data_IF_010668804960
#
_entry.id   IF_010668804960
#
_cell.length_a   1.000
_cell.length_b   1.000
_cell.length_c   1.000
_cell.angle_alpha   90.00
_cell.angle_beta   90.00
_cell.angle_gamma   90.00
#
_symmetry.space_group_name_H-M   'P 1'
#
loop_
_entity.id
_entity.type
_entity.pdbx_description
1 polymer ?
#
# COMPACT_ATOMS: atom_id res chain seq x y z
N UNK A 1 -11.01 -0.32 -35.84
CA UNK A 1 -10.86 -1.56 -36.41
C UNK A 1 -9.49 -2.23 -35.87
N UNK A 2 -8.48 -2.89 -35.44
CA UNK A 2 -7.06 -3.12 -35.04
C UNK A 2 -6.55 -3.25 -36.54
N UNK A 3 -5.94 -2.81 -37.24
CA UNK A 3 -5.27 -3.28 -37.94
C UNK A 3 -4.84 -4.78 -38.70
N UNK A 4 -4.10 -5.25 -37.56
CA UNK A 4 -4.01 -6.62 -37.68
C UNK A 4 -4.88 -7.39 -37.60
N UNK A 5 -6.26 -7.28 -37.25
CA UNK A 5 -7.08 -8.49 -37.58
C UNK A 5 -7.88 -8.02 -38.36
N UNK A 6 -7.88 -7.79 -39.55
CA UNK A 6 -8.97 -7.10 -40.12
C UNK A 6 -9.18 -8.18 -41.56
N UNK A 7 -8.31 -9.36 -41.72
CA UNK A 7 -8.44 -9.97 -42.48
C UNK A 7 -9.02 -11.43 -41.47
N UNK A 8 -8.78 -11.43 -39.87
CA UNK A 8 -9.39 -12.49 -39.46
C UNK A 8 -10.99 -12.20 -38.40
N UNK A 9 -11.75 -13.42 -38.78
CA UNK A 9 -12.55 -13.18 -38.15
C UNK A 9 -12.44 -13.49 -36.41
N UNK A 10 -12.43 -12.55 -35.36
CA UNK A 10 -12.06 -12.54 -34.23
C UNK A 10 -12.95 -11.90 -33.49
N UNK A 11 -13.81 -12.70 -32.25
CA UNK A 11 -14.86 -12.26 -31.69
C UNK A 11 -14.64 -11.71 -30.24
N UNK A 12 -13.07 -12.33 -29.72
CA UNK A 12 -12.53 -12.13 -28.22
C UNK A 12 -11.61 -11.90 -28.41
N UNK A 13 -10.69 -10.92 -27.10
CA UNK A 13 -9.29 -10.55 -26.50
C UNK A 13 -9.25 -10.92 -25.50
N UNK A 14 -8.14 -11.10 -25.30
CA UNK A 14 -7.57 -11.05 -23.80
C UNK A 14 -6.06 -10.61 -23.84
N UNK A 15 -5.47 -10.26 -22.87
CA UNK A 15 -6.16 -9.97 -21.49
C UNK A 15 -6.67 -8.34 -20.95
N UNK A 16 -7.32 -8.32 -20.54
CA UNK A 16 -7.88 -6.87 -19.99
C UNK A 16 -7.96 -7.11 -18.21
N UNK A 17 -7.15 -5.76 -17.36
CA UNK A 17 -7.02 -6.07 -16.22
C UNK A 17 -7.43 -4.37 -15.71
N UNK A 18 -8.49 -4.45 -15.10
CA UNK A 18 -9.06 -2.97 -14.48
C UNK A 18 -8.69 -2.13 -13.45
N UNK A 19 -7.32 -2.93 -12.70
CA UNK A 19 -6.64 -2.50 -11.83
C UNK A 19 -5.09 -2.06 -12.68
N UNK A 20 -5.05 -2.03 -14.53
CA UNK A 20 -3.83 -1.73 -15.11
C UNK A 20 -4.27 -0.70 -15.98
N UNK A 21 -5.81 -0.91 -16.86
CA UNK A 21 -6.21 0.32 -17.24
C UNK A 21 -7.90 -0.39 -17.46
N UNK A 22 -8.30 0.42 -16.97
CA UNK A 22 -9.98 0.08 -17.13
C UNK A 22 -10.52 0.70 -17.62
N UNK A 23 -9.94 2.01 -18.58
CA UNK A 23 -9.98 2.68 -19.81
C UNK A 23 -10.49 2.39 -21.39
N UNK A 24 -9.49 1.42 -21.40
CA UNK A 24 -9.36 0.42 -22.43
C UNK A 24 -10.60 -0.38 -22.53
N UNK A 25 -11.05 -0.95 -21.67
CA UNK A 25 -11.97 -2.10 -21.19
C UNK A 25 -13.71 -1.18 -21.54
N UNK A 26 -14.13 -0.17 -21.20
CA UNK A 26 -14.55 1.40 -21.31
C UNK A 26 -14.77 1.40 -22.96
N UNK A 27 -13.66 1.24 -23.51
CA UNK A 27 -13.49 1.64 -24.70
C UNK A 27 -14.19 1.19 -25.83
N UNK A 28 -13.75 0.05 -25.10
CA UNK A 28 -14.31 -1.24 -25.89
C UNK A 28 -15.58 -1.91 -25.72
N UNK A 29 -16.12 -1.75 -24.75
CA UNK A 29 -17.76 -1.12 -24.58
C UNK A 29 -18.40 -0.27 -25.53
N UNK A 30 -17.90 0.84 -25.53
CA UNK A 30 -18.76 1.80 -26.36
C UNK A 30 -18.76 1.40 -27.73
N UNK A 31 -17.57 0.48 -28.11
CA UNK A 31 -17.28 0.38 -29.57
C UNK A 31 -18.03 -0.98 -29.78
N UNK A 32 -18.60 -1.96 -28.68
CA UNK A 32 -19.66 -2.69 -29.16
C UNK A 32 -20.99 -2.47 -29.15
N UNK A 33 -21.37 -0.97 -29.01
CA UNK A 33 -22.79 -0.41 -28.89
C UNK A 33 -23.13 -0.28 -27.48
N UNK A 34 -22.65 -0.09 -26.73
CA UNK A 34 -23.36 0.67 -25.29
C UNK A 34 -22.85 2.18 -25.70
N UNK A 35 -24.09 2.93 -25.19
CA UNK A 35 -23.33 4.43 -24.84
C UNK A 35 -24.41 4.92 -23.76
N UNK A 36 -24.99 4.44 -22.68
CA UNK A 36 -25.25 4.95 -21.22
C UNK A 36 -24.15 4.79 -20.55
N UNK A 37 -23.09 4.81 -20.40
CA UNK A 37 -21.74 5.12 -19.56
C UNK A 37 -21.62 6.59 -18.93
N UNK A 38 -22.71 7.76 -19.83
CA UNK A 38 -22.43 8.95 -18.85
C UNK A 38 -24.05 9.13 -17.72
N UNK A 39 -24.44 7.51 -17.68
CA UNK A 39 -25.71 7.47 -16.85
C UNK A 39 -24.85 7.20 -14.95
N UNK A 40 -23.40 6.72 -15.33
CA UNK A 40 -23.02 5.94 -14.53
C UNK A 40 -22.06 6.64 -14.12
N UNK A 41 -22.21 7.25 -12.78
CA UNK A 41 -21.24 8.20 -11.82
C UNK A 41 -19.96 7.38 -11.69
N UNK A 42 -19.97 6.36 -10.98
CA UNK A 42 -18.49 5.49 -10.64
C UNK A 42 -18.16 4.74 -12.13
N UNK A 43 -17.77 5.52 -13.46
CA UNK A 43 -17.35 4.76 -14.31
C UNK A 43 -16.40 4.72 -14.82
N UNK A 44 -15.34 5.68 -14.11
CA UNK A 44 -14.23 5.71 -13.88
C UNK A 44 -13.36 5.40 -12.37
N UNK A 45 -14.38 4.80 -11.97
CA UNK A 45 -14.20 4.16 -10.45
C UNK A 45 -13.68 2.53 -10.37
N UNK A 46 -12.83 1.90 -9.72
CA UNK A 46 -12.79 0.58 -10.23
C UNK A 46 -12.24 -0.06 -8.63
N UNK A 47 -12.67 -1.15 -7.81
CA UNK A 47 -12.77 -0.91 -6.42
C UNK A 47 -12.32 -2.55 -6.87
N UNK A 48 -11.16 -3.08 -5.98
CA UNK A 48 -10.84 -4.76 -6.15
C UNK A 48 -10.89 -5.20 -4.35
N UNK A 49 -11.68 -6.15 -3.96
CA UNK A 49 -11.01 -6.68 -2.65
C UNK A 49 -10.03 -7.13 -2.32
N UNK A 50 -9.14 -7.07 -1.87
CA UNK A 50 -7.98 -7.49 -1.36
C UNK A 50 -8.29 -8.20 0.00
N UNK A 51 -8.97 -8.44 0.68
CA UNK A 51 -9.43 -8.96 1.59
C UNK A 51 -10.81 -8.76 2.41
N UNK A 52 -11.41 -9.84 2.49
CA UNK A 52 -12.67 -10.82 3.38
C UNK A 52 -12.53 -11.39 4.65
N UNK A 53 -13.41 -10.79 5.82
CA UNK A 53 -13.20 -11.55 6.69
C UNK A 53 -13.29 -12.59 6.76
N UNK A 54 -14.64 -13.08 6.24
CA UNK A 54 -15.77 -14.20 5.48
C UNK A 54 -14.40 -15.29 4.47
N UNK A 55 -13.08 -14.84 3.93
CA UNK A 55 -12.56 -15.57 3.37
C UNK A 55 -11.78 -16.58 4.12
N UNK A 56 -11.81 -18.05 3.68
CA UNK A 56 -11.10 -19.39 4.37
C UNK A 56 -9.37 -19.03 4.64
N UNK A 57 -8.72 -18.18 4.37
CA UNK A 57 -7.42 -17.40 4.20
C UNK A 57 -7.32 -15.81 4.81
N UNK A 58 -8.46 -15.71 5.34
CA UNK A 58 -8.16 -14.38 5.80
C UNK A 58 -7.54 -14.15 7.07
N UNK A 59 -8.10 -14.82 7.74
CA UNK A 59 -7.27 -15.18 9.25
C UNK A 59 -5.79 -14.96 9.15
N UNK A 60 -4.90 -15.01 8.07
CA UNK A 60 -4.21 -15.20 8.05
C UNK A 60 -3.07 -14.36 7.31
N UNK A 61 -3.57 -13.22 6.97
CA UNK A 61 -2.80 -12.04 6.55
C UNK A 61 -2.53 -11.13 7.83
N UNK A 62 -1.59 -11.53 8.64
CA UNK A 62 -1.27 -10.83 9.45
C UNK A 62 -0.91 -9.76 9.59
N UNK A 63 -0.42 -9.33 8.23
CA UNK A 63 0.36 -7.98 7.97
C UNK A 63 -0.39 -7.07 7.65
N UNK A 64 -1.49 -7.38 6.71
CA UNK A 64 -2.58 -6.68 6.42
C UNK A 64 -3.68 -6.23 7.62
N UNK A 65 -3.29 -7.17 8.47
CA UNK A 65 -4.97 -7.12 9.89
C UNK A 65 -3.99 -6.22 10.47
N UNK A 66 -2.51 -6.24 11.06
CA UNK A 66 -2.31 -5.36 11.89
C UNK A 66 -1.69 -4.30 11.19
N UNK A 67 -1.69 -3.70 9.96
CA UNK A 67 -1.66 -2.52 9.20
C UNK A 67 -2.96 -1.80 9.29
N UNK A 68 -3.99 -2.43 9.31
CA UNK A 68 -5.33 -1.78 9.05
C UNK A 68 -6.04 -1.99 9.74
N UNK A 69 -5.58 -2.48 11.15
CA UNK A 69 -5.67 -2.24 12.60
C UNK A 69 -5.22 -0.82 13.04
N UNK A 70 -4.36 -0.47 12.69
CA UNK A 70 -3.01 0.73 13.02
C UNK A 70 -3.86 1.95 11.77
N UNK A 71 -3.98 2.17 10.90
CA UNK A 71 -5.06 2.97 10.55
C UNK A 71 -6.24 3.10 11.21
N UNK A 72 -7.23 2.24 11.54
CA UNK A 72 -8.28 2.64 11.97
C UNK A 72 -8.47 3.41 13.25
N UNK A 73 -7.30 2.75 14.15
CA UNK A 73 -6.95 3.38 15.40
C UNK A 73 -6.56 4.56 14.85
N UNK A 74 -5.63 4.93 13.98
CA UNK A 74 -5.56 6.43 13.74
C UNK A 74 -6.62 7.16 13.22
N UNK A 75 -7.48 6.67 12.54
CA UNK A 75 -8.44 7.41 12.28
C UNK A 75 -9.83 8.16 13.21
N UNK A 76 -10.01 6.98 14.49
CA UNK A 76 -10.12 6.85 15.61
C UNK A 76 -10.22 8.23 16.18
N UNK A 77 -8.32 8.22 16.44
CA UNK A 77 -7.69 9.51 17.08
C UNK A 77 -8.06 10.79 16.37
N UNK A 78 -8.58 10.84 15.18
CA UNK A 78 -8.31 11.99 14.30
C UNK A 78 -9.97 12.43 14.57
N UNK A 79 -11.16 11.25 14.19
CA UNK A 79 -12.58 11.36 14.64
C UNK A 79 -12.57 12.21 16.12
N UNK A 80 -11.73 11.53 17.20
CA UNK A 80 -11.70 11.87 18.63
C UNK A 80 -11.23 14.18 19.06
N UNK A 81 -10.62 14.31 17.71
CA UNK A 81 -10.37 15.53 17.57
C UNK A 81 -11.33 16.51 17.48
N UNK A 82 -12.57 15.83 17.07
CA UNK A 82 -13.58 16.52 16.66
C UNK A 82 -15.11 16.02 17.64
N UNK A 83 -14.50 15.62 18.76
CA UNK A 83 -15.49 15.57 19.42
C UNK A 83 -16.27 13.86 19.41
N UNK A 84 -15.53 13.23 18.33
CA UNK A 84 -16.60 11.84 17.90
C UNK A 84 -15.30 10.63 18.54
N UNK A 85 -15.78 10.35 19.69
CA UNK A 85 -15.21 9.23 20.41
C UNK A 85 -16.42 7.92 19.37
N UNK A 86 -14.94 7.01 18.79
CA UNK A 86 -15.30 5.68 18.39
C UNK A 86 -13.93 4.77 18.84
N UNK A 87 -14.89 3.35 19.27
CA UNK A 87 -13.48 2.14 19.37
C UNK A 87 -13.49 1.63 18.26
N UNK A 88 -12.54 1.40 17.41
CA UNK A 88 -12.38 0.27 16.23
C UNK A 88 -12.45 -1.08 16.79
N UNK A 89 -12.71 -2.26 15.96
CA UNK A 89 -12.88 -3.43 16.13
C UNK A 89 -12.70 -4.31 14.70
N UNK A 90 -13.45 -5.14 14.67
CA UNK A 90 -13.05 -6.20 13.65
C UNK A 90 -12.93 -5.60 12.34
N UNK A 91 -12.22 -6.10 11.65
CA UNK A 91 -11.94 -5.57 9.99
C UNK A 91 -12.31 -6.41 9.00
N UNK A 92 -13.49 -5.87 8.34
CA UNK A 92 -14.48 -6.95 7.95
C UNK A 92 -13.75 -7.12 6.13
N UNK A 93 -13.75 -5.89 5.59
CA UNK A 93 -13.23 -5.79 4.03
C UNK A 93 -12.28 -4.57 3.90
N UNK A 94 -11.24 -4.58 3.56
CA UNK A 94 -10.02 -4.58 2.63
C UNK A 94 -10.24 -4.22 0.89
N UNK A 95 -10.28 -2.89 0.33
CA UNK A 95 -10.57 -2.97 -1.18
C UNK A 95 -9.47 -1.75 -1.25
N UNK A 96 -8.88 -2.10 -2.79
CA UNK A 96 -7.88 -1.21 -3.28
C UNK A 96 -9.27 -0.17 -4.08
N UNK A 97 -8.68 0.87 -4.40
CA UNK A 97 -9.67 1.84 -4.77
C UNK A 97 -8.43 2.78 -5.98
N UNK A 98 -9.09 2.56 -7.30
CA UNK A 98 -8.72 3.29 -8.38
C UNK A 98 -9.83 4.12 -8.84
N UNK A 99 -9.67 5.37 -9.49
CA UNK A 99 -10.42 6.11 -10.12
C UNK A 99 -9.61 6.80 -11.38
N UNK A 100 -9.96 6.66 -12.35
CA UNK A 100 -9.58 7.00 -13.61
C UNK A 100 -8.02 6.46 -14.01
N UNK A 101 -7.89 4.96 -13.56
CA UNK A 101 -6.89 4.68 -13.68
C UNK A 101 -5.39 4.58 -12.94
N UNK A 102 -6.00 5.41 -11.74
CA UNK A 102 -4.69 5.92 -10.80
C UNK A 102 -5.46 5.45 -9.13
N UNK A 103 -4.57 5.03 -9.15
CA UNK A 103 -4.32 4.19 -7.20
C UNK A 103 -5.22 5.53 -6.43
N UNK A 104 -6.13 5.47 -5.63
CA UNK A 104 -6.40 6.67 -4.86
C UNK A 104 -6.24 6.12 -3.56
N UNK A 105 -6.09 5.07 -3.26
CA UNK A 105 -5.39 4.27 -1.78
C UNK A 105 -6.78 3.24 -1.41
N UNK A 106 -6.41 2.57 -0.26
CA UNK A 106 -7.09 1.04 0.05
C UNK A 106 -8.55 1.87 0.99
N UNK A 107 -9.75 0.98 1.34
CA UNK A 107 -10.64 1.71 1.76
C UNK A 107 -10.77 0.26 2.80
N UNK A 108 -10.95 0.53 4.18
CA UNK A 108 -11.22 -0.73 5.39
C UNK A 108 -12.40 -0.56 6.01
N UNK A 109 -13.56 -1.43 6.01
CA UNK A 109 -14.51 -1.60 6.12
C UNK A 109 -14.30 -1.96 7.44
N UNK A 110 -15.24 -1.66 8.27
CA UNK A 110 -14.64 -2.13 9.96
C UNK A 110 -15.92 -2.24 10.58
N UNK A 111 -16.12 -2.85 11.88
CA UNK A 111 -16.64 -2.14 12.79
C UNK A 111 -16.21 -1.56 13.96
N UNK A 112 -17.26 -0.73 14.69
CA UNK A 112 -16.50 -0.10 15.54
C UNK A 112 -17.47 0.52 16.78
N UNK A 113 -17.76 0.61 17.94
CA UNK A 113 -18.59 1.03 19.06
C UNK A 113 -18.56 2.35 19.63
N UNK A 114 -19.54 2.92 19.84
CA UNK A 114 -19.70 4.60 19.77
C UNK A 114 -19.80 4.48 21.68
N UNK A 115 -19.80 4.88 22.60
CA UNK A 115 -19.62 5.27 23.68
C UNK A 115 -21.08 4.90 24.64
N UNK A 116 -21.76 5.29 23.76
CA UNK A 116 -23.33 4.49 24.46
C UNK A 116 -23.92 2.77 24.23
N UNK A 117 -22.35 2.54 23.91
CA UNK A 117 -22.53 1.32 23.53
C UNK A 117 -23.43 0.94 21.50
N UNK A 118 -23.59 1.58 20.85
CA UNK A 118 -24.01 1.75 19.66
C UNK A 118 -23.08 0.65 18.59
N UNK A 119 -23.07 -0.29 18.02
CA UNK A 119 -22.54 -0.67 16.88
C UNK A 119 -22.58 -0.11 15.57
N UNK A 120 -21.54 0.32 15.25
CA UNK A 120 -21.29 0.87 14.05
C UNK A 120 -20.37 -0.09 12.65
N UNK A 121 -21.08 0.55 11.61
CA UNK A 121 -20.33 -0.21 10.36
C UNK A 121 -19.58 0.97 10.32
N UNK A 122 -17.92 1.55 9.69
CA UNK A 122 -17.65 2.51 8.99
C UNK A 122 -16.63 2.19 8.01
N UNK A 123 -16.34 2.90 6.86
CA UNK A 123 -15.49 2.24 6.15
C UNK A 123 -14.19 3.52 6.08
N UNK A 124 -13.18 3.40 6.55
CA UNK A 124 -12.23 4.38 6.52
C UNK A 124 -11.29 4.44 5.21
N UNK A 125 -10.79 5.54 4.14
CA UNK A 125 -10.25 5.53 3.11
C UNK A 125 -8.96 6.01 3.54
N UNK A 126 -7.59 5.49 3.26
CA UNK A 126 -6.20 5.79 3.44
C UNK A 126 -5.64 5.81 2.61
N UNK A 127 -4.28 6.31 2.48
CA UNK A 127 -3.26 6.44 1.26
C UNK A 127 -2.39 6.44 1.47
N UNK A 128 -0.80 5.44 1.05
CA UNK A 128 0.46 6.08 1.50
C UNK A 128 1.11 7.35 0.96
N UNK A 129 1.74 7.84 1.84
CA UNK A 129 2.83 9.10 1.88
C UNK A 129 3.72 8.55 0.72
N UNK A 130 4.34 9.36 0.18
CA UNK A 130 5.62 9.19 -0.73
C UNK A 130 6.35 9.97 0.22
N UNK A 131 7.32 8.89 0.35
CA UNK A 131 8.90 9.16 1.01
C UNK A 131 10.11 8.82 -0.35
N UNK A 132 10.23 10.29 -1.03
CA UNK A 132 11.71 10.29 -1.64
C UNK A 132 11.86 11.52 -1.75
N UNK A 133 13.14 11.38 -1.00
CA UNK A 133 14.39 12.21 -0.76
C UNK A 133 15.28 12.09 -2.24
N UNK A 134 14.98 13.30 -2.70
CA UNK A 134 16.11 13.69 -3.70
C UNK A 134 17.14 14.86 -3.45
N UNK A 135 18.37 14.20 -3.94
CA UNK A 135 19.35 15.74 -3.33
C UNK A 135 19.74 16.04 -4.52
N UNK A 136 19.64 17.37 -4.89
CA UNK A 136 19.48 18.60 -5.67
C UNK A 136 21.17 18.70 -5.97
N UNK A 137 21.72 18.59 -4.77
CA UNK A 137 23.53 18.74 -5.15
C UNK A 137 23.87 17.89 -6.22
N UNK A 138 23.32 16.87 -6.18
CA UNK A 138 23.65 15.84 -7.56
C UNK A 138 23.58 16.23 -8.88
N UNK A 139 24.07 16.23 -9.88
CA UNK A 139 23.34 16.65 -11.45
C UNK A 139 22.61 15.19 -11.66
N UNK A 140 22.96 13.99 -11.12
CA UNK A 140 21.57 13.05 -11.93
C UNK A 140 20.64 13.07 -11.29
N UNK A 141 19.96 13.71 -10.17
CA UNK A 141 19.30 13.46 -9.88
C UNK A 141 17.56 14.00 -10.32
N UNK A 142 17.55 14.96 -11.37
CA UNK A 142 16.44 14.98 -12.54
C UNK A 142 16.19 14.48 -13.12
N UNK A 143 16.97 13.33 -13.17
CA UNK A 143 16.80 11.88 -14.27
C UNK A 143 15.72 10.96 -13.20
N UNK A 144 15.92 10.92 -12.00
CA UNK A 144 15.14 10.04 -11.04
C UNK A 144 13.61 10.22 -11.08
N UNK A 145 12.66 9.79 -11.82
CA UNK A 145 11.49 9.33 -12.25
C UNK A 145 10.67 8.80 -10.38
N UNK A 146 10.80 7.54 -10.53
CA UNK A 146 10.73 6.55 -9.80
C UNK A 146 12.02 6.15 -8.32
N UNK A 147 11.72 6.14 -7.45
CA UNK A 147 12.36 5.44 -7.12
C UNK A 147 11.55 4.74 -5.52
N UNK A 148 11.05 3.77 -5.28
CA UNK A 148 10.10 2.97 -4.24
C UNK A 148 10.67 1.50 -4.41
N UNK A 149 10.00 1.46 -2.83
CA UNK A 149 10.19 -0.30 -2.38
C UNK A 149 8.68 -0.55 -2.09
N UNK A 150 8.32 -1.90 -2.33
CA UNK A 150 7.23 -2.64 -2.56
C UNK A 150 7.18 -3.82 -2.59
N UNK A 151 6.45 -4.72 -2.49
CA UNK A 151 6.05 -6.26 -2.96
C UNK A 151 5.80 -6.99 -4.44
N UNK A 152 5.90 -8.20 -4.62
CA UNK A 152 4.89 -8.88 -5.56
C UNK A 152 4.73 -7.58 -7.05
N UNK A 153 6.17 -7.52 -7.60
CA UNK A 153 6.48 -6.64 -8.61
C UNK A 153 6.19 -7.41 -9.76
N UNK A 154 5.10 -6.76 -10.62
CA UNK A 154 4.75 -7.72 -11.83
C UNK A 154 5.64 -7.17 -13.17
N UNK A 155 6.33 -7.96 -13.36
CA UNK A 155 7.40 -7.49 -14.53
C UNK A 155 6.57 -7.58 -16.00
N UNK A 156 5.86 -8.14 -16.54
CA UNK A 156 4.61 -8.10 -17.43
C UNK A 156 4.14 -6.16 -16.87
N UNK A 157 3.58 -6.56 -16.84
CA UNK A 157 3.03 -4.80 -16.52
C UNK A 157 3.83 -4.08 -15.83
N UNK A 158 4.99 -3.85 -15.47
CA UNK A 158 6.04 -2.77 -14.95
C UNK A 158 5.12 -2.23 -13.69
N UNK A 159 4.81 -3.09 -12.58
CA UNK A 159 4.22 -2.52 -11.76
C UNK A 159 4.05 -3.37 -10.05
N UNK A 160 3.34 -3.04 -9.33
CA UNK A 160 3.29 -3.43 -8.01
C UNK A 160 2.39 -3.63 -7.53
N UNK A 161 1.65 -4.80 -7.67
CA UNK A 161 0.44 -5.13 -7.20
C UNK A 161 0.51 -5.12 -5.67
N UNK A 162 1.39 -5.07 -4.71
CA UNK A 162 0.67 -4.29 -3.23
C UNK A 162 0.74 -2.64 -3.97
N UNK A 163 0.08 -2.30 -3.74
CA UNK A 163 0.33 -0.75 -4.26
C UNK A 163 0.10 -0.30 -3.24
N UNK A 164 -0.14 -0.53 -2.04
CA UNK A 164 -0.08 0.49 -0.87
C UNK A 164 0.96 0.07 0.02
N UNK A 165 1.65 -0.78 -0.40
CA UNK A 165 3.02 -0.69 0.26
C UNK A 165 3.20 -1.39 1.62
N UNK A 166 2.43 -2.38 1.99
CA UNK A 166 2.09 -2.88 2.81
C UNK A 166 3.70 -3.71 3.33
N UNK A 167 4.31 -4.03 4.26
CA UNK A 167 5.07 -4.94 4.30
C UNK A 167 5.04 -5.19 5.95
N UNK A 168 5.19 -6.67 5.83
CA UNK A 168 5.56 -7.20 7.16
C UNK A 168 7.23 -8.13 7.49
N UNK A 169 7.48 -8.50 9.14
CA UNK A 169 8.63 -9.02 8.91
C UNK A 169 9.53 -10.08 7.80
N UNK A 170 7.87 -11.20 7.01
CA UNK A 170 7.66 -11.79 6.16
C UNK A 170 7.70 -11.25 4.65
N UNK A 171 7.52 -10.43 4.87
CA UNK A 171 7.46 -9.96 2.89
C UNK A 171 9.00 -9.81 2.23
N UNK A 172 8.59 -9.91 1.65
CA UNK A 172 9.80 -10.00 0.36
C UNK A 172 10.02 -8.59 -0.17
N UNK A 173 10.53 -7.31 -0.07
CA UNK A 173 10.75 -6.11 -0.78
C UNK A 173 11.63 -6.23 -1.99
N UNK A 174 11.05 -5.37 -2.99
CA UNK A 174 11.77 -5.15 -4.02
C UNK A 174 12.33 -3.56 -4.55
N UNK A 175 12.64 -3.00 -4.70
CA UNK A 175 13.23 -2.01 -5.24
C UNK A 175 12.36 -1.68 -6.95
N UNK A 176 11.86 -0.57 -6.98
CA UNK A 176 11.71 -0.03 -8.47
C UNK A 176 12.37 1.07 -8.86
N UNK A 177 12.91 1.30 -9.70
CA UNK A 177 13.52 2.04 -9.67
C UNK A 177 13.68 2.95 -11.85
N UNK A 178 12.70 4.27 -12.01
CA UNK A 178 12.89 4.40 -13.47
C UNK A 178 13.44 6.18 -13.24
N UNK A 179 14.51 5.88 -14.64
CA UNK A 179 14.96 7.08 -15.23
C UNK A 179 14.22 7.61 -16.27
N UNK A 180 14.42 9.11 -16.28
CA UNK A 180 13.95 9.75 -17.77
C UNK A 180 15.50 10.04 -18.50
N UNK A 181 14.88 9.52 -19.68
CA UNK A 181 15.95 10.03 -21.16
C UNK A 181 16.16 11.29 -21.01
N UNK A 182 17.37 12.16 -22.04
CA UNK A 182 18.80 11.23 -21.93
C UNK A 182 19.37 10.85 -20.66
N UNK A 183 19.95 10.32 -20.68
CA UNK A 183 21.17 9.27 -19.69
C UNK A 183 22.41 9.98 -20.01
N UNK A 184 23.14 10.68 -19.24
CA UNK A 184 24.54 10.84 -19.67
C UNK A 184 25.05 9.46 -20.05
N UNK A 185 26.31 9.72 -20.53
CA UNK A 185 27.39 8.55 -20.42
C UNK A 185 28.33 8.22 -19.56
N UNK A 186 28.14 8.88 -18.61
CA UNK A 186 28.56 8.36 -16.78
C UNK A 186 27.88 8.08 -15.62
N UNK A 187 26.41 7.63 -16.29
CA UNK A 187 25.73 6.52 -15.50
C UNK A 187 26.28 5.39 -15.39
N UNK A 188 27.47 4.71 -15.53
CA UNK A 188 27.83 3.21 -15.28
C UNK A 188 27.99 2.98 -13.98
N UNK A 189 28.27 3.42 -13.37
CA UNK A 189 28.59 3.12 -11.71
C UNK A 189 27.99 3.33 -10.84
N UNK A 190 26.40 2.97 -10.70
CA UNK A 190 25.28 3.33 -9.89
C UNK A 190 25.48 2.30 -8.86
N UNK A 191 25.46 2.45 -7.64
CA UNK A 191 25.02 1.53 -6.72
C UNK A 191 23.94 1.84 -5.65
N UNK A 192 23.13 0.54 -5.23
CA UNK A 192 21.82 0.65 -4.49
C UNK A 192 22.53 0.13 -3.07
N UNK A 193 21.97 1.01 -1.52
CA UNK A 193 22.37 0.45 -0.41
C UNK A 193 21.10 0.17 0.39
N UNK A 194 20.95 -0.83 0.87
CA UNK A 194 19.92 -1.17 1.70
C UNK A 194 20.52 -0.96 3.12
N UNK A 195 19.25 -0.26 4.22
CA UNK A 195 19.73 0.20 5.59
C UNK A 195 18.55 -0.23 6.53
N UNK A 196 18.76 -1.43 7.38
CA UNK A 196 17.96 -1.46 8.24
C UNK A 196 17.39 -0.45 9.26
N UNK A 197 16.56 -0.64 10.27
CA UNK A 197 15.67 0.20 11.30
C UNK A 197 17.10 0.37 12.64
N UNK A 198 18.40 -0.74 12.76
CA UNK A 198 19.10 -0.62 13.43
C UNK A 198 20.60 -0.20 12.77
N UNK A 199 20.08 0.45 11.28
CA UNK A 199 21.74 1.00 11.31
C UNK A 199 22.64 0.41 10.70
N UNK A 200 21.82 -1.09 10.21
CA UNK A 200 22.97 -1.89 9.92
C UNK A 200 22.92 -1.97 7.92
N UNK A 201 24.04 -1.76 7.45
CA UNK A 201 24.22 -2.30 5.67
C UNK A 201 23.36 -3.40 5.70
N UNK A 202 22.48 -4.06 4.87
CA UNK A 202 21.78 -5.14 4.31
C UNK A 202 21.87 -5.94 3.55
N UNK A 203 22.14 -4.92 2.75
CA UNK A 203 22.25 -5.06 1.40
C UNK A 203 22.98 -4.28 0.35
N UNK A 204 23.87 -4.13 -0.61
CA UNK A 204 24.48 -3.48 -1.43
C UNK A 204 24.49 -3.86 -3.01
N UNK A 205 24.41 -3.41 -3.67
CA UNK A 205 24.23 -3.92 -5.19
C UNK A 205 24.94 -2.50 -6.24
N UNK A 206 25.79 -2.84 -7.00
CA UNK A 206 26.12 -2.20 -8.31
C UNK A 206 24.60 -1.99 -9.31
N UNK A 207 24.56 -1.20 -9.89
CA UNK A 207 23.33 -0.97 -10.90
C UNK A 207 23.86 -0.39 -12.33
N UNK A 208 24.04 -1.06 -12.96
CA UNK A 208 24.17 -0.51 -14.65
C UNK A 208 22.77 0.20 -15.68
N UNK A 209 22.72 1.61 -15.85
CA UNK A 209 21.69 1.93 -16.47
C UNK A 209 22.02 2.65 -17.80
N UNK A 210 21.43 1.80 -19.13
CA UNK A 210 21.61 2.15 -20.56
C UNK A 210 20.61 2.86 -20.77
N UNK A 211 20.02 3.20 -22.19
CA UNK A 211 19.21 4.06 -22.47
C UNK A 211 17.83 3.16 -23.10
N UNK A 212 18.02 1.50 -23.41
CA UNK A 212 17.35 0.53 -23.41
C UNK A 212 16.84 0.06 -22.16
N UNK A 213 17.65 0.67 -20.62
CA UNK A 213 16.52 0.02 -19.55
C UNK A 213 16.78 1.03 -18.74
N UNK A 214 15.95 2.05 -18.56
CA UNK A 214 15.65 2.92 -17.99
C UNK A 214 14.15 2.87 -16.81
N UNK A 215 13.84 1.89 -16.82
CA UNK A 215 13.36 1.13 -15.88
C UNK A 215 13.74 0.00 -15.02
N UNK A 216 13.72 -0.72 -14.13
CA UNK A 216 13.97 -1.69 -13.56
C UNK A 216 13.74 -1.98 -12.06
N UNK A 217 14.07 -3.15 -11.67
CA UNK A 217 13.87 -3.81 -10.18
C UNK A 217 15.02 -4.13 -9.75
N UNK A 218 15.10 -4.12 -8.46
CA UNK A 218 16.37 -4.58 -7.94
C UNK A 218 15.12 -5.38 -6.86
N UNK A 219 16.27 -7.54 -6.43
CA UNK A 219 15.17 -7.82 -4.67
C UNK A 219 16.72 -7.84 -4.66
N UNK A 220 16.80 -7.21 -3.20
CA UNK A 220 17.86 -7.69 -2.47
C UNK A 220 17.99 -9.12 -1.42
N UNK A 221 19.10 -8.89 -1.08
CA UNK A 221 19.27 -10.60 -0.81
C UNK A 221 19.25 -11.02 0.96
N UNK A 222 17.97 -10.17 1.13
CA UNK A 222 17.48 -10.28 2.77
C UNK A 222 16.53 -11.50 3.40
N UNK A 223 17.61 -12.44 4.23
CA UNK A 223 16.81 -13.04 4.64
C UNK A 223 15.76 -12.71 5.72
N UNK A 224 14.31 -13.46 5.96
CA UNK A 224 13.09 -13.26 6.61
C UNK A 224 13.27 -14.22 8.08
N UNK A 225 13.15 -13.34 9.42
CA UNK A 225 12.18 -12.71 9.12
C UNK A 225 13.38 -11.00 9.22
N UNK A 226 12.81 -9.95 8.40
CA UNK A 226 12.86 -8.68 8.21
C UNK A 226 12.88 -7.99 10.21
N UNK A 227 13.63 -7.12 10.28
CA UNK A 227 13.72 -6.10 11.14
C UNK A 227 12.62 -5.28 11.06
N UNK A 228 11.55 -5.26 12.04
CA UNK A 228 10.31 -4.09 11.53
C UNK A 228 10.46 -3.08 11.99
N UNK A 229 10.29 -1.87 11.85
CA UNK A 229 10.71 -0.26 11.46
C UNK A 229 10.90 0.73 10.10
N UNK A 230 11.62 1.09 10.44
CA UNK A 230 11.38 2.15 9.08
C UNK A 230 12.83 1.84 8.32
N UNK A 231 12.98 1.48 7.25
CA UNK A 231 14.09 0.94 6.52
C UNK A 231 14.36 1.90 5.55
N UNK A 232 15.71 2.27 4.91
CA UNK A 232 16.32 3.13 3.72
C UNK A 232 16.57 2.55 2.69
N UNK A 233 16.46 3.02 1.82
CA UNK A 233 17.12 2.70 0.36
C UNK A 233 17.80 3.71 -0.03
N UNK A 234 19.05 3.90 -0.47
CA UNK A 234 19.82 4.90 -0.81
C UNK A 234 20.18 4.78 -2.49
N UNK A 235 20.45 5.45 -3.21
CA UNK A 235 21.28 5.31 -4.72
C UNK A 235 22.52 6.36 -4.40
N UNK A 236 23.42 5.89 -4.72
CA UNK A 236 24.23 6.37 -5.05
C UNK A 236 25.16 6.00 -6.23
N UNK A 237 26.09 7.66 -6.71
CA UNK A 237 26.71 7.22 -7.61
C UNK A 237 28.53 7.49 -6.73
N UNK A 238 28.76 6.21 -7.12
CA UNK A 238 30.40 6.14 -6.40
C UNK A 238 30.43 6.18 -4.71
N UNK A 239 30.11 7.58 -4.08
CA UNK A 239 29.60 7.97 -2.65
C UNK A 239 29.17 8.61 -2.06
N UNK A 240 28.30 9.55 -3.47
CA UNK A 240 27.43 10.83 -3.48
C UNK A 240 25.71 10.06 -3.77
N UNK A 241 25.29 10.03 -2.78
CA UNK A 241 23.81 10.05 -2.93
C UNK A 241 22.85 10.71 -3.54
N UNK A 242 22.25 10.67 -4.27
CA UNK A 242 21.42 11.04 -5.72
C UNK A 242 19.84 11.01 -4.85
N UNK A 243 19.62 10.00 -4.57
CA UNK A 243 18.44 9.87 -4.08
C UNK A 243 17.90 8.72 -2.49
N UNK A 244 17.41 9.10 -2.03
CA UNK A 244 16.79 7.97 -1.12
C UNK A 244 15.08 7.75 -0.75
N UNK A 245 14.96 6.25 -0.79
CA UNK A 245 13.45 6.11 -0.08
C UNK A 245 13.30 5.25 1.68
N UNK A 246 12.29 5.59 2.01
CA UNK A 246 11.93 5.21 2.69
C UNK A 246 10.89 3.92 3.29
N UNK A 247 10.82 2.76 3.63
CA UNK A 247 9.97 1.85 3.38
C UNK A 247 9.47 1.41 5.07
N UNK A 248 8.22 1.00 5.18
CA UNK A 248 8.30 0.46 6.49
C UNK A 248 7.85 -1.10 6.54
N UNK A 249 8.45 -1.94 7.39
CA UNK A 249 8.24 -3.16 7.94
C UNK A 249 7.19 -3.00 9.06
N UNK A 250 5.96 -3.68 8.35
CA UNK A 250 5.25 -2.97 10.13
C UNK A 250 5.10 -4.45 10.97
N UNK A 251 5.45 -3.68 12.03
CA UNK A 251 5.54 -5.09 13.23
C UNK A 251 4.17 -5.59 13.24
N UNK A 252 4.32 -6.45 13.40
CA UNK A 252 2.96 -7.94 13.55
C UNK A 252 2.24 -7.66 15.05
N UNK A 253 1.31 -7.47 15.11
CA UNK A 253 0.17 -7.35 16.24
C UNK A 253 -0.40 -9.16 16.26
N UNK A 254 -0.75 -9.70 15.19
CA UNK A 254 -0.87 -11.19 14.77
C UNK A 254 -0.05 -12.16 14.33
N UNK A 255 -0.38 -13.12 14.53
CA UNK A 255 0.50 -14.38 14.24
C UNK A 255 -0.23 -15.29 14.06
N UNK A 256 -0.86 -16.49 12.93
CA UNK A 256 -1.84 -17.43 12.48
C UNK A 256 -2.93 -17.08 12.92
N UNK A 257 -3.43 -15.67 12.63
CA UNK A 257 -4.48 -15.45 13.46
C UNK A 257 -5.08 -15.36 14.69
N UNK A 258 -3.70 -14.89 15.61
CA UNK A 258 -4.07 -15.01 16.80
C UNK A 258 -3.14 -13.65 17.42
N UNK A 259 -3.62 -12.94 18.82
CA UNK A 259 -2.41 -12.65 19.19
C UNK A 259 -0.87 -12.77 19.64
N UNK A 260 -0.20 -12.10 19.12
CA UNK A 260 1.11 -12.43 18.91
C UNK A 260 1.68 -12.76 20.54
N UNK A 261 2.27 -14.60 20.68
CA UNK A 261 3.13 -14.24 22.22
C UNK A 261 4.17 -13.83 22.42
N UNK A 262 5.06 -13.25 23.79
CA UNK A 262 6.09 -13.27 23.88
C UNK A 262 7.35 -13.93 22.97
N UNK A 263 7.06 -15.07 22.84
CA UNK A 263 7.81 -16.10 22.14
C UNK A 263 8.24 -15.56 20.69
N UNK A 264 6.84 -16.10 20.29
CA UNK A 264 6.67 -15.40 18.85
C UNK A 264 6.93 -14.05 18.59
N UNK A 265 7.22 -12.71 19.22
CA UNK A 265 7.66 -11.56 19.14
C UNK A 265 8.71 -11.76 18.87
N UNK A 266 9.39 -12.76 19.79
CA UNK A 266 10.90 -12.72 19.92
C UNK A 266 11.62 -13.26 18.99
N UNK A 267 10.47 -14.04 18.30
CA UNK A 267 11.39 -14.33 16.75
C UNK A 267 11.42 -13.42 15.12
N UNK A 268 9.72 -13.13 14.93
CA UNK A 268 9.17 -12.80 14.31
C UNK A 268 9.71 -10.99 14.02
N UNK A 269 9.73 -10.84 15.33
CA UNK A 269 10.39 -9.11 15.42
C UNK A 269 12.04 -8.38 15.49
N UNK A 270 12.61 -10.22 15.71
CA UNK A 270 14.72 -10.13 15.71
C UNK A 270 15.09 -10.01 14.55
N UNK A 271 14.54 -9.61 13.58
CA UNK A 271 14.99 -9.95 12.13
C UNK A 271 15.86 -10.83 11.91
N UNK A 272 16.77 -10.87 11.26
CA UNK A 272 17.92 -11.81 10.52
C UNK A 272 18.74 -10.90 10.40
N UNK A 273 19.55 -9.79 11.01
CA UNK A 273 20.86 -9.32 11.05
C UNK A 273 22.22 -10.44 10.96
N UNK A 274 22.29 -11.09 11.49
CA UNK A 274 23.49 -12.13 11.59
C UNK A 274 23.65 -12.84 9.63
N UNK A 275 22.84 -12.54 9.12
CA UNK A 275 22.75 -13.16 7.84
C UNK A 275 23.25 -12.17 6.98
N UNK A 276 23.09 -10.33 7.13
CA UNK A 276 23.84 -9.76 6.37
C UNK A 276 25.15 -9.82 5.93
N UNK A 277 25.60 -9.56 4.78
CA UNK A 277 27.34 -9.81 4.66
C UNK A 277 28.12 -8.61 5.34
N UNK A 278 29.28 -8.80 5.31
CA UNK A 278 30.11 -8.03 5.88
C UNK A 278 30.46 -6.76 4.89
N UNK A 279 29.80 -5.96 5.23
CA UNK A 279 29.46 -4.50 4.17
C UNK A 279 30.54 -3.42 5.14
N UNK A 280 31.63 -3.64 6.09
CA UNK A 280 32.00 -2.92 7.30
C UNK A 280 32.99 -1.96 5.92
N UNK A 281 33.44 -2.12 5.04
CA UNK A 281 34.31 -1.88 4.05
C UNK A 281 33.34 -0.40 3.13
N UNK A 282 32.22 -0.23 3.59
CA UNK A 282 31.63 0.75 2.96
C UNK A 282 31.09 1.81 3.36
N UNK A 283 32.14 2.98 3.07
CA UNK A 283 31.98 4.12 4.06
C UNK A 283 31.17 5.30 2.84
N UNK A 284 30.48 5.46 3.64
CA UNK A 284 29.48 6.28 2.68
C UNK A 284 28.69 7.25 3.94
N UNK A 285 29.54 8.61 3.92
CA UNK A 285 29.19 9.89 4.34
C UNK A 285 27.82 10.30 4.79
N UNK A 286 27.48 10.42 6.21
CA UNK A 286 25.96 11.47 5.84
C UNK A 286 24.67 10.01 5.77
N UNK A 287 24.97 8.98 5.38
CA UNK A 287 23.65 8.09 4.86
C UNK A 287 23.97 6.58 5.93
N UNK A 288 24.85 6.42 6.71
CA UNK A 288 24.69 5.42 7.87
C UNK A 288 25.03 6.10 8.85
N UNK A 289 24.49 5.86 10.30
CA UNK A 289 24.64 6.52 11.39
C UNK A 289 26.10 6.30 11.49
N UNK A 290 26.23 7.17 12.64
CA UNK A 290 27.66 7.17 13.20
C UNK A 290 27.68 6.24 14.36
N UNK A 291 28.73 6.01 14.77
CA UNK A 291 28.98 4.73 16.24
C UNK A 291 28.30 5.06 17.24
N UNK A 292 27.98 5.86 17.66
CA UNK A 292 27.22 6.42 19.03
C UNK A 292 25.41 6.14 18.30
N UNK A 293 25.03 7.03 17.43
CA UNK A 293 23.56 6.33 16.62
C UNK A 293 23.05 5.26 16.29
N UNK A 294 24.33 4.45 16.19
CA UNK A 294 24.22 3.39 15.64
C UNK A 294 23.69 2.14 17.24
N UNK A 295 24.46 2.20 18.13
CA UNK A 295 24.72 1.88 18.92
C UNK A 295 23.25 2.17 19.60
N UNK A 296 22.96 3.29 19.29
CA UNK A 296 21.65 4.26 20.38
C UNK A 296 20.36 3.27 19.02
N UNK A 297 20.21 2.96 18.08
CA UNK A 297 19.29 2.44 17.16
C UNK A 297 19.14 0.47 17.33
N UNK A 298 20.33 0.43 17.44
CA UNK A 298 20.25 -0.89 17.94
C UNK A 298 19.94 -1.56 19.59
N UNK A 299 20.05 -0.31 20.38
CA UNK A 299 19.48 -0.95 21.34
C UNK A 299 17.92 -0.56 21.88
N UNK A 300 17.33 0.68 20.95
CA UNK A 300 16.02 0.72 20.25
C UNK A 300 15.50 -0.58 19.96
N UNK A 301 15.92 -1.38 18.87
CA UNK A 301 15.73 -2.29 17.80
C UNK A 301 15.62 -3.17 18.98
N UNK A 302 16.40 -3.43 19.86
CA UNK A 302 16.95 -4.98 20.77
C UNK A 302 15.00 -4.31 21.62
N UNK A 303 14.92 -3.61 22.28
CA UNK A 303 13.78 -3.05 22.90
C UNK A 303 12.62 -3.69 22.37
N UNK A 304 12.55 -3.02 21.46
CA UNK A 304 10.96 -2.58 20.41
C UNK A 304 10.81 -4.76 20.32
N UNK A 305 11.69 -5.60 19.82
CA UNK A 305 11.65 -6.93 19.82
C UNK A 305 10.49 -7.70 21.03
N UNK A 306 10.72 -6.98 22.39
CA UNK A 306 10.08 -7.71 23.62
C UNK A 306 8.79 -6.82 23.11
N UNK A 307 7.96 -5.98 22.87
CA UNK A 307 6.75 -5.04 22.49
C UNK A 307 5.59 -5.90 22.41
N UNK A 308 4.36 -6.39 23.27
CA UNK A 308 3.30 -6.69 22.86
C UNK A 308 2.23 -5.92 22.80
N UNK A 309 0.96 -6.44 23.05
CA UNK A 309 -0.30 -6.45 23.57
C UNK A 309 -0.51 -4.84 23.29
N UNK A 310 -0.83 -3.97 24.28
CA UNK A 310 -0.66 -2.52 23.71
C UNK A 310 0.48 -1.70 23.69
N UNK A 311 1.69 -2.32 23.98
CA UNK A 311 2.79 -1.53 23.95
C UNK A 311 3.25 -1.50 22.94
N UNK A 312 3.35 -2.59 21.56
CA UNK A 312 3.09 -2.54 20.51
C UNK A 312 2.32 -2.04 19.89
N UNK A 313 1.03 -2.02 20.02
CA UNK A 313 -0.53 -1.16 18.99
C UNK A 313 0.52 0.39 19.08
N UNK A 314 1.26 0.86 20.27
CA UNK A 314 1.79 1.60 20.34
C UNK A 314 2.54 2.45 19.62
N UNK A 315 3.34 1.48 19.46
CA UNK A 315 4.75 1.34 18.29
C UNK A 315 4.34 1.15 17.01
N UNK A 316 3.15 0.14 16.72
CA UNK A 316 2.80 0.01 15.56
C UNK A 316 1.79 1.30 14.86
N UNK A 317 1.26 2.09 15.73
CA UNK A 317 0.47 3.55 15.53
C UNK A 317 1.56 4.50 15.14
N UNK A 318 2.96 4.33 16.06
CA UNK A 318 4.09 5.93 16.24
C UNK A 318 4.05 5.50 14.67
N UNK A 319 5.15 4.11 13.65
CA UNK A 319 5.66 4.10 12.93
C UNK A 319 4.53 4.32 11.78
N UNK A 320 3.12 3.74 11.55
CA UNK A 320 2.08 3.71 10.59
C UNK A 320 2.07 5.51 10.19
N UNK A 321 1.91 5.99 11.30
CA UNK A 321 1.55 7.69 10.98
C UNK A 321 2.30 8.37 10.48
N UNK A 322 3.55 7.73 9.85
CA UNK A 322 4.78 8.48 9.38
C UNK A 322 4.16 8.40 7.84
N UNK A 323 3.79 6.89 7.59
CA UNK A 323 3.65 6.11 6.17
C UNK A 323 2.02 6.49 5.64
N UNK A 324 1.23 6.42 6.29
CA UNK A 324 -0.27 6.51 5.83
C UNK A 324 -0.99 7.89 6.12
N UNK A 325 -1.64 8.49 5.04
CA UNK A 325 -2.52 9.33 5.50
C UNK A 325 -3.95 8.64 5.34
N UNK A 326 -4.54 9.28 6.58
CA UNK A 326 -6.33 8.95 6.52
C UNK A 326 -6.63 10.06 5.91
N UNK A 327 -7.70 9.72 4.91
CA UNK A 327 -8.49 10.41 3.98
C UNK A 327 -9.80 11.09 4.27
N UNK A 328 -10.41 10.34 4.71
CA UNK A 328 -12.04 10.22 4.74
C UNK A 328 -12.54 8.96 5.79
N UNK A 329 -14.32 9.23 6.47
CA UNK A 329 -14.54 7.88 6.52
C UNK A 329 -16.00 8.32 6.22
N UNK A 330 -16.73 7.51 6.08
CA UNK A 330 -17.89 7.54 6.34
C UNK A 330 -18.58 6.28 6.71
N UNK A 331 -19.96 6.16 6.95
CA UNK A 331 -20.90 5.33 7.92
C UNK A 331 -21.53 4.41 6.90
N UNK A 332 -21.75 3.11 6.99
CA UNK A 332 -22.88 2.45 6.58
C UNK A 332 -23.90 2.36 6.97
N UNK A 333 -25.25 2.59 6.04
CA UNK A 333 -26.26 3.03 6.52
C UNK A 333 -27.18 1.84 6.89
N UNK A 334 -27.44 1.57 7.97
CA UNK A 334 -29.01 0.79 8.50
C UNK A 334 -29.71 1.85 8.97
N UNK A 335 -30.50 1.36 8.09
CA UNK A 335 -31.91 2.72 8.37
C UNK A 335 -32.25 3.39 9.57
N UNK A 336 -32.24 2.28 10.52
CA UNK A 336 -32.09 2.91 11.84
C UNK A 336 -31.37 3.89 12.43
N UNK A 337 -30.42 4.11 11.86
CA UNK A 337 -29.43 5.10 12.93
C UNK A 337 -28.96 6.34 12.70
N UNK A 338 -29.88 6.89 11.81
CA UNK A 338 -30.19 8.38 11.19
C UNK A 338 -30.25 9.70 12.34
N UNK A 339 -31.23 8.59 13.33
CA UNK A 339 -31.80 9.85 14.67
C UNK A 339 -30.54 9.65 15.51
N UNK A 340 -29.74 8.54 15.41
CA UNK A 340 -28.57 7.93 16.82
C UNK A 340 -27.61 8.62 16.56
N UNK A 341 -27.30 8.63 15.35
CA UNK A 341 -26.02 9.00 15.41
C UNK A 341 -25.56 10.72 15.25
N UNK A 342 -25.10 10.60 17.17
CA UNK A 342 -24.71 11.58 17.47
C UNK A 342 -23.03 11.57 17.78
N UNK A 343 -21.68 12.27 16.78
CA UNK A 343 -20.47 12.11 17.16
C UNK A 343 -19.86 13.13 17.23
N UNK A 344 -19.88 14.29 18.51
CA UNK A 344 -19.03 15.20 18.57
C UNK A 344 -20.08 16.57 17.29
N UNK A 345 -18.76 17.20 16.96
CA UNK A 345 -18.70 17.80 15.41
C UNK A 345 -19.02 17.22 14.40
N UNK A 346 -18.52 15.73 14.55
CA UNK A 346 -18.57 15.29 12.97
C UNK A 346 -19.50 14.68 12.88
N UNK A 347 -20.00 15.15 11.25
CA UNK A 347 -20.65 14.29 10.92
C UNK A 347 -20.38 13.18 9.53
N UNK A 348 -21.11 12.39 9.69
CA UNK A 348 -20.74 11.02 8.54
C UNK A 348 -21.45 11.62 7.54
N UNK A 349 -20.84 11.24 6.03
CA UNK A 349 -21.55 10.61 5.43
C UNK A 349 -21.75 9.47 4.87
N UNK A 350 -23.10 9.20 4.69
CA UNK A 350 -23.45 7.40 4.06
C UNK A 350 -22.45 7.26 3.36
N UNK A 351 -22.09 6.14 3.37
CA UNK A 351 -21.21 5.40 2.30
C UNK A 351 -21.59 5.28 0.82
N UNK A 352 -22.68 4.56 0.79
CA UNK A 352 -23.81 4.92 -0.30
C UNK A 352 -23.88 6.04 -1.19
N UNK A 353 -23.23 7.06 -0.55
CA UNK A 353 -23.97 8.92 -1.14
C UNK A 353 -22.25 9.08 -1.46
N UNK A 354 -20.85 8.34 -0.95
CA UNK A 354 -19.60 8.99 -1.35
C UNK A 354 -19.49 8.42 -3.10
N UNK A 355 -18.34 9.35 -3.89
CA UNK A 355 -17.68 8.81 -4.48
C UNK A 355 -16.31 7.75 -4.70
N UNK A 356 -16.25 7.45 -3.59
CA UNK A 356 -15.06 6.69 -3.39
C UNK A 356 -15.16 5.40 -2.24
N UNK A 357 -16.32 5.65 -1.64
CA UNK A 357 -16.66 4.12 -0.96
C UNK A 357 -17.18 2.87 -1.62
N UNK A 358 -16.50 1.72 -1.01
CA UNK A 358 -16.72 0.48 -1.67
C UNK A 358 -18.32 -0.13 -2.01
N UNK A 359 -19.21 0.68 -0.90
CA UNK A 359 -20.61 0.74 -0.69
C UNK A 359 -21.23 1.87 -1.51
N UNK A 360 -20.17 2.35 -2.25
CA UNK A 360 -21.18 3.34 -3.56
C UNK A 360 -21.72 2.01 -4.50
N UNK A 361 -22.96 2.91 -5.02
CA UNK A 361 -23.79 2.38 -6.24
C UNK A 361 -22.72 2.36 -7.57
N UNK A 362 -22.44 1.15 -7.81
CA UNK A 362 -21.55 0.82 -9.33
C UNK A 362 -22.44 -0.18 -9.81
N UNK A 363 -23.22 0.57 -10.51
CA UNK A 363 -24.25 -0.18 -11.84
C UNK A 363 -23.23 -1.32 -12.83
N UNK A 364 -21.89 -0.64 -13.17
CA UNK A 364 -21.35 -1.34 -14.20
C UNK A 364 -20.36 -2.87 -13.72
N UNK A 365 -20.51 -2.88 -12.64
CA UNK A 365 -20.08 -4.06 -11.08
C UNK A 365 -21.15 -5.02 -10.93
N UNK A 366 -22.86 -4.56 -11.21
CA UNK A 366 -23.45 -5.04 -10.55
C UNK A 366 -24.45 -5.66 -11.98
N UNK A 367 -25.02 -7.10 -11.64
CA UNK A 367 -25.93 -8.00 -12.15
C UNK A 367 -27.04 -7.16 -12.43
N UNK A 368 -28.00 -6.65 -13.01
CA UNK A 368 -29.05 -5.95 -12.80
C UNK A 368 -30.35 -7.42 -13.81
N UNK A 369 -31.33 -6.28 -13.96
CA UNK A 369 -32.16 -7.22 -14.07
C UNK A 369 -32.61 -7.96 -15.73
N UNK A 370 -33.23 -8.84 -15.60
CA UNK A 370 -32.89 -9.35 -17.25
C UNK A 370 -34.44 -8.62 -18.37
N UNK A 371 -33.66 -8.29 -19.51
CA UNK A 371 -34.98 -7.36 -20.22
C UNK A 371 -35.05 -8.63 -21.05
N UNK A 372 -36.63 -8.63 -21.04
CA UNK A 372 -37.14 -9.45 -21.65
C UNK A 372 -37.90 -9.23 -22.67
N UNK A 373 -37.36 -8.19 -22.81
CA UNK A 373 -37.50 -8.26 -25.12
C UNK A 373 -36.28 -8.22 -25.77
N UNK A 374 -34.77 -7.96 -25.30
CA UNK A 374 -33.72 -8.26 -25.79
C UNK A 374 -33.22 -9.46 -25.31
N UNK A 375 -33.25 -9.64 -24.38
CA UNK A 375 -32.43 -11.21 -23.50
C UNK A 375 -31.16 -10.83 -22.79
N UNK A 376 -31.17 -9.51 -22.16
CA UNK A 376 -29.64 -8.48 -22.27
C UNK A 376 -30.05 -8.48 -20.44
N UNK A 377 -29.29 -8.58 -19.97
CA UNK A 377 -28.86 -7.87 -18.09
C UNK A 377 -29.36 -6.46 -18.60
N UNK A 378 -29.72 -5.57 -18.16
CA UNK A 378 -29.88 -3.99 -17.55
C UNK A 378 -28.81 -4.14 -16.56
N UNK A 379 -28.15 -2.77 -16.83
CA UNK A 379 -27.12 -2.47 -16.16
C UNK A 379 -27.58 -1.16 -15.12
N UNK A 380 -28.78 -0.54 -15.74
CA UNK A 380 -29.49 0.24 -14.75
C UNK A 380 -30.61 0.34 -14.61
#
# INVERSE_FOLDING_TARGET
>A
RIQNTQDRQLFFARKFEPIINQEIITRVEQFIGYTDHYLITSLEAYWQSIYNVEDLTASTDDTLLSHAGSVVRHNAKILLTEGCAIEPDEIIEINSYHCADVYKGNLILHKATMPDGLEVIVETWYKPKKHLDLNFENQFVDNVKIFKVSSEYDQKESTFRNLAGVLGPLSEPVLLYQFSPPIEKNFENLTVMWLDPAGVIADVAGIHVNENNLTNFIKPSLKTPLLPGIWKVGLFEQSNLIASTKFLITPLEYFSGKELSHQEASIIHSGSQNAYKNYSYVKILNFVPNQDESLLLQKISYSNIKRIHQDLREWIDGLSIEFYNVLSSCISSKTDLKDRLKCGKHHFQYCSSSDWSSLSPDPKGTIGKLNQSNGRLERL
#
